data_IF_895917960090
#
_entry.id   IF_895917960090
#
_cell.length_a   1.000
_cell.length_b   1.000
_cell.length_c   1.000
_cell.angle_alpha   90.00
_cell.angle_beta   90.00
_cell.angle_gamma   90.00
#
_symmetry.space_group_name_H-M   'P 1'
#
loop_
_entity.id
_entity.type
_entity.pdbx_description
1 polymer ?
#
# COMPACT_ATOMS: atom_id res chain seq x y z
N UNK A 1 -28.27 -57.13 16.58
CA UNK A 1 -27.87 -56.39 15.50
C UNK A 1 -28.59 -55.29 15.87
N UNK A 2 -28.36 -54.15 16.37
CA UNK A 2 -28.75 -52.40 16.51
C UNK A 2 -27.74 -51.83 15.91
N UNK A 3 -28.81 -51.24 15.07
CA UNK A 3 -28.05 -50.16 14.23
C UNK A 3 -28.19 -48.77 15.04
N UNK A 4 -27.29 -48.04 15.64
CA UNK A 4 -26.67 -47.50 16.22
C UNK A 4 -26.73 -45.73 15.40
N UNK A 5 -27.37 -44.99 14.91
CA UNK A 5 -27.20 -44.11 14.18
C UNK A 5 -26.78 -42.74 14.74
N UNK A 6 -25.41 -42.50 14.45
CA UNK A 6 -25.03 -41.00 15.50
C UNK A 6 -25.45 -39.83 14.73
N UNK A 7 -26.32 -39.01 15.06
CA UNK A 7 -26.70 -38.14 14.62
C UNK A 7 -25.86 -37.33 15.18
N UNK A 8 -24.54 -36.58 14.54
CA UNK A 8 -23.80 -35.33 14.59
C UNK A 8 -24.66 -33.69 14.48
N UNK A 9 -25.30 -33.17 15.37
CA UNK A 9 -25.60 -32.25 15.47
C UNK A 9 -24.32 -31.19 14.90
N UNK A 10 -24.25 -30.46 14.12
CA UNK A 10 -22.89 -29.87 13.68
C UNK A 10 -23.72 -28.44 13.24
N UNK A 11 -24.36 -27.73 14.24
CA UNK A 11 -24.82 -26.43 13.86
C UNK A 11 -24.49 -25.40 15.60
N UNK A 12 -24.52 -24.09 14.77
CA UNK A 12 -23.83 -23.17 15.87
C UNK A 12 -22.47 -23.34 16.40
N UNK A 13 -21.02 -22.65 15.67
CA UNK A 13 -20.24 -21.72 15.70
C UNK A 13 -19.36 -20.59 14.64
N UNK A 14 -20.47 -21.08 13.64
CA UNK A 14 -19.53 -20.46 12.42
C UNK A 14 -19.82 -18.35 11.96
N UNK A 15 -21.35 -18.73 12.59
CA UNK A 15 -22.16 -17.40 12.69
C UNK A 15 -21.61 -16.47 13.79
N UNK A 16 -21.14 -17.03 14.80
CA UNK A 16 -20.69 -15.50 15.86
C UNK A 16 -19.43 -14.97 15.69
N UNK A 17 -18.62 -15.92 14.70
CA UNK A 17 -17.07 -15.31 14.68
C UNK A 17 -17.19 -14.30 13.46
N UNK A 18 -18.00 -13.97 12.53
CA UNK A 18 -17.47 -13.44 11.25
C UNK A 18 -18.18 -11.79 12.00
N UNK A 19 -19.48 -11.85 12.43
CA UNK A 19 -20.38 -10.51 12.58
C UNK A 19 -19.18 -9.92 14.15
N UNK A 20 -18.75 -10.88 14.76
CA UNK A 20 -17.63 -9.95 15.64
C UNK A 20 -16.77 -9.22 14.61
N UNK A 21 -16.18 -10.23 14.00
CA UNK A 21 -15.20 -9.39 13.01
C UNK A 21 -15.49 -8.62 12.14
N UNK A 22 -16.42 -8.32 11.19
CA UNK A 22 -17.25 -7.60 10.79
C UNK A 22 -17.30 -6.21 11.70
N UNK A 23 -18.16 -6.41 12.70
CA UNK A 23 -18.37 -4.91 13.44
C UNK A 23 -16.99 -4.29 14.02
N UNK A 24 -15.69 -5.09 14.34
CA UNK A 24 -14.47 -4.71 14.73
C UNK A 24 -14.07 -3.78 13.95
N UNK A 25 -14.00 -4.00 12.70
CA UNK A 25 -13.17 -3.74 10.92
C UNK A 25 -13.67 -2.02 10.62
N UNK A 26 -15.68 -2.44 10.96
CA UNK A 26 -16.02 -1.40 10.75
C UNK A 26 -16.06 0.03 12.24
N UNK A 27 -16.15 -0.57 13.24
CA UNK A 27 -15.71 0.59 14.07
C UNK A 27 -14.47 1.46 13.98
N UNK A 28 -13.24 0.20 13.38
CA UNK A 28 -12.42 1.19 13.37
C UNK A 28 -12.09 2.15 11.97
N UNK A 29 -12.81 1.70 11.17
CA UNK A 29 -12.98 2.58 10.07
C UNK A 29 -13.21 3.93 9.87
N UNK A 30 -14.56 3.58 10.92
CA UNK A 30 -15.21 5.35 11.52
C UNK A 30 -14.38 5.97 12.50
N UNK A 31 -13.23 5.40 12.72
CA UNK A 31 -12.47 6.28 13.88
C UNK A 31 -11.57 6.10 12.97
N UNK A 32 -10.85 5.78 11.70
CA UNK A 32 -9.73 6.51 11.21
C UNK A 32 -10.60 7.60 9.92
N UNK A 33 -11.80 7.14 9.52
CA UNK A 33 -12.48 8.60 8.86
C UNK A 33 -12.33 9.74 9.53
N UNK A 34 -13.16 9.55 10.62
CA UNK A 34 -12.83 10.85 11.72
C UNK A 34 -11.56 11.31 12.08
N UNK A 35 -10.67 10.61 11.91
CA UNK A 35 -8.79 11.02 12.15
C UNK A 35 -8.71 11.93 10.77
N UNK A 36 -9.28 11.34 9.87
CA UNK A 36 -8.61 11.88 8.22
C UNK A 36 -9.46 12.77 8.23
N UNK A 37 -10.27 13.37 8.73
CA UNK A 37 -11.12 14.19 8.53
C UNK A 37 -10.67 15.89 9.30
N UNK A 38 -10.00 15.15 10.58
CA UNK A 38 -9.34 15.84 11.86
C UNK A 38 -7.99 16.53 11.40
N UNK A 39 -7.15 15.58 10.56
CA UNK A 39 -5.88 16.09 10.13
C UNK A 39 -5.92 16.88 8.86
N UNK A 40 -6.91 16.29 8.09
CA UNK A 40 -7.13 17.16 6.47
C UNK A 40 -7.39 18.94 7.49
N UNK A 41 -8.38 19.22 7.69
CA UNK A 41 -8.79 20.30 8.62
C UNK A 41 -7.91 21.02 9.36
N UNK A 42 -6.79 20.13 9.60
CA UNK A 42 -6.08 20.79 10.79
C UNK A 42 -4.62 21.68 9.60
N UNK A 43 -4.25 20.78 9.19
CA UNK A 43 -2.97 21.01 8.28
C UNK A 43 -3.26 21.67 6.82
N UNK A 44 -4.41 22.31 6.66
CA UNK A 44 -5.26 22.67 5.65
C UNK A 44 -4.36 22.69 3.87
N UNK A 45 -4.40 21.57 3.74
CA UNK A 45 -3.88 20.70 2.77
C UNK A 45 -4.39 20.52 1.36
N UNK A 46 -4.15 20.71 0.07
CA UNK A 46 -4.65 21.22 -0.94
C UNK A 46 -4.16 19.72 -1.64
N UNK A 47 -5.70 19.29 -2.27
CA UNK A 47 -6.10 17.72 -3.15
C UNK A 47 -5.71 19.07 -4.60
N UNK A 48 -4.53 18.01 -4.81
CA UNK A 48 -4.17 17.56 -6.46
C UNK A 48 -4.18 15.57 -6.51
N UNK A 49 -4.32 15.62 -7.71
CA UNK A 49 -4.70 14.26 -7.84
C UNK A 49 -3.83 13.45 -9.12
N UNK A 50 -3.29 13.51 -9.77
CA UNK A 50 -2.21 13.01 -10.97
C UNK A 50 -1.21 12.06 -10.66
N UNK A 51 -0.87 12.33 -10.23
CA UNK A 51 0.93 12.16 -9.43
C UNK A 51 0.25 10.77 -8.61
N UNK A 52 -1.01 10.74 -7.60
CA UNK A 52 -1.05 9.82 -6.54
C UNK A 52 -1.53 9.02 -7.14
N UNK A 53 -1.78 8.79 -8.30
CA UNK A 53 -2.75 7.15 -9.31
C UNK A 53 -1.06 6.74 -9.15
N UNK A 54 -0.19 6.92 -9.77
CA UNK A 54 0.86 6.01 -9.61
C UNK A 54 2.33 5.91 -8.62
N UNK A 55 1.78 6.64 -7.52
CA UNK A 55 2.22 6.15 -5.85
C UNK A 55 1.56 5.15 -5.39
N UNK A 56 0.10 5.43 -5.22
CA UNK A 56 -1.13 4.61 -4.84
C UNK A 56 -1.09 2.89 -5.09
N UNK A 57 -0.06 2.97 -6.84
CA UNK A 57 0.17 1.45 -7.16
C UNK A 57 1.13 0.98 -6.02
N UNK A 58 2.09 1.50 -6.25
CA UNK A 58 3.47 1.07 -5.30
C UNK A 58 3.32 1.17 -3.63
N UNK A 59 2.48 2.09 -2.99
CA UNK A 59 1.93 1.85 -1.72
C UNK A 59 1.30 0.88 -1.42
N UNK A 60 0.29 0.14 -2.72
CA UNK A 60 -0.48 -0.86 -2.20
C UNK A 60 0.56 -2.29 -2.43
N UNK A 61 1.34 -1.87 -3.27
CA UNK A 61 1.79 -3.28 -3.62
C UNK A 61 2.82 -3.74 -2.41
N UNK A 62 3.60 -2.38 -2.06
CA UNK A 62 4.20 -2.82 -0.73
C UNK A 62 4.36 -3.32 0.45
N UNK A 63 3.02 -2.38 0.99
CA UNK A 63 2.11 -2.78 1.90
C UNK A 63 1.29 -3.91 1.85
N UNK A 64 0.64 -4.09 0.56
CA UNK A 64 0.30 -5.46 0.16
C UNK A 64 1.23 -6.59 -0.10
N UNK A 65 2.33 -6.72 -0.18
CA UNK A 65 3.57 -7.57 0.33
C UNK A 65 3.93 -7.88 1.63
N UNK A 66 3.84 -6.75 2.18
CA UNK A 66 4.34 -6.75 3.84
C UNK A 66 3.48 -7.60 4.63
N UNK A 67 1.79 -7.50 4.54
CA UNK A 67 0.24 -8.35 4.67
C UNK A 67 0.49 -9.65 4.38
N UNK A 68 0.72 -10.19 3.01
CA UNK A 68 0.88 -11.46 2.31
C UNK A 68 2.14 -11.71 3.28
N UNK A 69 3.32 -11.25 3.67
CA UNK A 69 4.62 -11.96 4.01
C UNK A 69 4.22 -11.99 5.48
N UNK A 70 3.60 -11.09 6.42
CA UNK A 70 3.13 -11.63 7.68
C UNK A 70 2.44 -13.04 7.96
N UNK A 71 2.22 -14.09 7.19
CA UNK A 71 1.70 -15.00 7.18
C UNK A 71 3.44 -15.67 8.40
N UNK A 72 4.47 -15.37 7.37
CA UNK A 72 5.75 -16.13 8.31
C UNK A 72 6.39 -15.10 9.14
N UNK A 73 5.53 -14.09 9.42
CA UNK A 73 6.15 -13.07 10.51
C UNK A 73 7.06 -11.99 10.29
N UNK A 74 7.90 -11.40 10.76
CA UNK A 74 8.36 -9.90 10.04
C UNK A 74 9.25 -9.76 9.16
N UNK A 75 10.27 -11.08 9.07
CA UNK A 75 11.11 -11.22 7.78
C UNK A 75 10.32 -11.60 6.51
N UNK A 76 9.25 -12.44 7.16
CA UNK A 76 8.23 -12.67 5.71
C UNK A 76 7.39 -11.47 5.30
N UNK A 77 7.52 -10.59 6.37
CA UNK A 77 7.01 -9.17 6.12
C UNK A 77 7.33 -8.34 5.37
N UNK A 78 8.96 -8.41 6.20
CA UNK A 78 9.97 -7.60 5.15
C UNK A 78 10.41 -7.88 3.48
N UNK A 79 10.51 -9.54 3.70
CA UNK A 79 11.06 -9.39 2.32
C UNK A 79 9.62 -9.78 1.14
N UNK A 80 8.17 -10.10 1.66
CA UNK A 80 7.34 -9.20 0.46
C UNK A 80 6.83 -8.10 0.37
N UNK A 81 7.59 -7.30 1.49
CA UNK A 81 6.98 -5.77 1.27
C UNK A 81 8.23 -5.29 -0.10
N UNK A 82 10.01 -5.72 -0.06
CA UNK A 82 10.94 -5.51 -0.58
C UNK A 82 10.49 -5.54 -2.31
N UNK A 83 10.16 -7.39 -1.75
CA UNK A 83 9.69 -8.33 -3.23
C UNK A 83 8.72 -7.36 -4.04
N UNK A 84 7.83 -6.72 -3.58
CA UNK A 84 6.49 -6.22 -4.00
C UNK A 84 6.81 -5.17 -4.83
N UNK A 85 7.70 -4.32 -3.74
CA UNK A 85 8.45 -3.07 -4.72
C UNK A 85 8.77 -3.11 -5.66
N UNK A 86 9.68 -4.29 -5.90
CA UNK A 86 10.61 -4.42 -6.71
C UNK A 86 9.83 -4.83 -8.30
N UNK A 87 8.87 -5.81 -8.15
CA UNK A 87 8.28 -7.09 -8.99
C UNK A 87 6.92 -6.21 -9.56
N UNK A 88 6.03 -6.46 -8.24
CA UNK A 88 4.98 -5.71 -8.76
C UNK A 88 4.63 -4.40 -8.55
N UNK A 89 5.33 -3.54 -7.97
CA UNK A 89 4.72 -2.08 -8.01
C UNK A 89 4.91 -1.35 -9.25
N UNK A 90 5.89 -1.43 -10.07
CA UNK A 90 5.91 -1.14 -11.82
C UNK A 90 4.29 -1.30 -12.39
N UNK A 91 4.27 -2.64 -12.28
CA UNK A 91 2.71 -3.19 -12.53
C UNK A 91 1.29 -2.43 -11.82
N UNK A 92 1.53 -2.48 -10.75
CA UNK A 92 0.59 -1.55 -10.15
C UNK A 92 0.36 -0.47 -10.35
N UNK A 93 1.23 0.28 -10.21
CA UNK A 93 1.42 1.37 -10.70
C UNK A 93 0.57 2.23 -12.08
N UNK A 94 1.08 1.26 -12.73
CA UNK A 94 1.19 1.49 -14.11
C UNK A 94 -0.88 0.89 -14.07
N UNK A 95 -1.14 -0.19 -13.58
CA UNK A 95 -2.54 -0.84 -13.75
C UNK A 95 -3.40 1.13 -13.03
N UNK A 96 -3.41 1.76 -12.33
CA UNK A 96 -3.53 2.71 -11.29
C UNK A 96 -2.99 4.14 -12.15
N UNK A 97 -2.52 3.93 -13.38
CA UNK A 97 -2.93 5.31 -14.14
C UNK A 97 -3.32 4.92 -14.79
N UNK A 98 -3.79 3.88 -15.60
CA UNK A 98 -4.72 3.12 -16.83
C UNK A 98 -6.07 3.19 -16.25
N UNK A 99 -6.25 3.61 -15.15
CA UNK A 99 -7.62 3.18 -14.31
C UNK A 99 -8.22 4.53 -15.03
N UNK A 100 -9.34 4.65 -15.21
CA UNK A 100 -10.03 5.83 -15.87
C UNK A 100 -10.63 7.12 -14.30
N UNK A 101 -10.56 8.29 -14.52
CA UNK A 101 -10.64 8.75 -13.84
C UNK A 101 -12.08 8.65 -13.12
N UNK A 102 -12.84 8.60 -12.13
CA UNK A 102 -14.14 8.34 -11.83
C UNK A 102 -14.48 9.76 -12.12
N UNK A 103 -15.44 10.67 -12.53
CA UNK A 103 -15.91 11.45 -12.98
C UNK A 103 -16.25 12.04 -11.89
N UNK A 104 -15.65 13.09 -11.61
CA UNK A 104 -16.02 14.45 -10.50
C UNK A 104 -17.91 13.83 -9.93
N UNK A 105 -16.90 13.35 -8.61
CA UNK A 105 -17.78 13.48 -7.53
C UNK A 105 -17.30 15.34 -7.07
N UNK A 106 -18.82 15.84 -7.48
CA UNK A 106 -18.55 17.23 -7.28
C UNK A 106 -18.97 16.77 -5.81
N UNK A 107 -18.40 17.07 -4.56
CA UNK A 107 -18.83 17.21 -3.47
C UNK A 107 -19.48 18.67 -3.05
N UNK A 108 -20.75 17.95 -2.88
CA UNK A 108 -21.94 19.30 -3.09
C UNK A 108 -21.11 20.62 -1.72
N UNK A 109 -20.64 21.50 -2.34
CA UNK A 109 -19.69 22.45 -2.04
C UNK A 109 -20.80 23.57 -1.25
N UNK A 110 -22.35 23.32 -1.47
CA UNK A 110 -22.92 24.43 -1.14
C UNK A 110 -23.13 24.78 0.31
N UNK A 111 -22.25 23.81 1.55
CA UNK A 111 -22.01 24.33 2.54
C UNK A 111 -21.07 25.26 2.43
N UNK A 112 -20.36 25.91 1.43
CA UNK A 112 -18.86 26.80 1.42
C UNK A 112 -19.15 27.52 0.77
N UNK A 113 -19.59 28.62 1.05
CA UNK A 113 -19.88 29.89 0.58
C UNK A 113 -18.23 30.34 0.16
N UNK A 114 -18.30 30.91 -1.44
CA UNK A 114 -16.77 30.95 -2.14
C UNK A 114 -16.28 32.56 -2.24
N UNK A 115 -15.18 32.60 -1.32
CA UNK A 115 -14.27 34.02 -1.90
C UNK A 115 -14.15 34.13 -3.24
N UNK A 116 -14.77 35.37 -3.35
CA UNK A 116 -14.03 35.46 -4.95
C UNK A 116 -12.72 35.24 -5.73
N UNK A 117 -12.95 34.65 -6.95
CA UNK A 117 -11.74 34.08 -7.53
C UNK A 117 -10.48 35.32 -8.10
N UNK A 118 -9.67 35.29 -7.59
CA UNK A 118 -8.76 36.02 -8.83
C UNK A 118 -8.71 34.95 -9.89
N UNK A 119 -8.16 35.66 -11.51
CA UNK A 119 -8.52 35.02 -12.81
C UNK A 119 -7.17 34.86 -12.56
N UNK A 120 -6.14 33.50 -12.93
CA UNK A 120 -5.65 33.29 -13.36
C UNK A 120 -5.40 32.97 -14.90
N UNK A 121 -5.25 33.86 -16.13
CA UNK A 121 -5.15 33.79 -17.69
C UNK A 121 -3.88 32.99 -17.69
N UNK A 122 -4.04 31.59 -18.18
CA UNK A 122 -3.03 30.68 -19.17
C UNK A 122 -3.60 30.60 -20.14
N UNK A 123 -2.94 30.27 -21.06
CA UNK A 123 -3.48 29.96 -22.37
C UNK A 123 -3.11 28.82 -22.59
N UNK A 124 -4.24 27.58 -23.67
CA UNK A 124 -3.97 26.49 -23.81
C UNK A 124 -2.46 26.10 -24.71
N UNK A 125 -1.84 27.04 -25.59
CA UNK A 125 -0.90 27.07 -26.44
C UNK A 125 0.29 27.35 -25.97
N UNK A 126 0.64 27.20 -24.76
CA UNK A 126 1.89 27.04 -23.95
C UNK A 126 2.66 25.64 -23.59
N UNK A 127 1.74 24.58 -23.59
CA UNK A 127 1.27 23.11 -23.55
C UNK A 127 2.54 22.88 -24.80
N UNK A 128 3.62 22.71 -24.14
CA UNK A 128 4.79 21.38 -24.89
C UNK A 128 4.12 20.66 -25.16
N UNK A 129 4.05 19.71 -26.46
CA UNK A 129 3.67 18.46 -26.19
C UNK A 129 4.15 17.76 -25.73
N UNK A 130 3.48 16.74 -24.34
CA UNK A 130 4.54 15.89 -24.39
C UNK A 130 5.33 14.59 -25.56
N UNK A 131 6.47 15.05 -24.94
CA UNK A 131 7.45 13.52 -25.54
C UNK A 131 7.22 12.54 -24.82
N UNK A 132 6.86 11.48 -25.90
CA UNK A 132 6.50 10.14 -25.24
C UNK A 132 8.18 9.26 -25.02
N UNK A 133 9.18 9.83 -25.33
CA UNK A 133 10.31 9.32 -24.63
C UNK A 133 10.81 9.66 -23.47
N UNK A 134 10.06 11.16 -22.62
CA UNK A 134 10.21 11.37 -21.50
C UNK A 134 8.72 10.69 -20.33
N UNK A 135 8.69 9.69 -20.74
CA UNK A 135 7.57 8.88 -19.51
C UNK A 135 9.41 8.12 -18.15
N UNK A 136 9.22 9.49 -17.39
CA UNK A 136 9.90 9.91 -16.41
C UNK A 136 9.88 8.33 -15.24
N UNK A 137 10.94 7.11 -15.28
CA UNK A 137 10.97 6.24 -14.42
C UNK A 137 11.85 6.82 -13.15
N UNK A 138 11.02 7.18 -12.51
CA UNK A 138 11.26 7.96 -10.81
C UNK A 138 12.64 7.25 -10.42
N UNK A 139 13.25 8.53 -10.23
CA UNK A 139 15.12 8.64 -9.55
C UNK A 139 14.43 7.76 -7.87
N UNK A 140 14.95 6.77 -7.38
CA UNK A 140 14.85 6.46 -5.75
C UNK A 140 15.22 7.29 -5.36
N UNK A 141 14.64 8.03 -3.98
CA UNK A 141 15.00 8.41 -3.20
C UNK A 141 15.31 7.94 -1.56
N UNK A 142 16.80 7.65 -1.99
CA UNK A 142 17.87 6.44 -1.62
C UNK A 142 17.88 6.77 -0.29
N UNK A 143 17.87 8.04 0.73
CA UNK A 143 17.82 8.17 1.87
C UNK A 143 16.59 8.46 2.60
N UNK A 144 15.26 8.48 1.88
CA UNK A 144 14.32 9.02 2.94
C UNK A 144 13.55 8.10 3.60
N UNK A 145 13.62 8.08 4.85
CA UNK A 145 12.20 6.94 5.67
C UNK A 145 11.66 8.09 6.45
N UNK A 146 10.14 7.30 6.85
CA UNK A 146 9.43 7.92 7.91
C UNK A 146 9.62 7.51 9.20
N UNK A 147 10.16 6.54 9.37
CA UNK A 147 10.35 5.52 10.21
C UNK A 147 11.90 5.44 10.54
N UNK A 148 11.99 5.52 12.00
CA UNK A 148 13.70 5.30 12.20
C UNK A 148 14.20 3.76 12.57
N UNK A 149 13.10 2.92 12.42
CA UNK A 149 13.68 1.61 12.72
C UNK A 149 12.11 0.46 12.42
N UNK A 150 12.15 -0.39 12.18
CA UNK A 150 10.75 -0.97 11.89
C UNK A 150 10.99 -1.82 10.70
N UNK A 151 9.65 -2.46 9.90
CA UNK A 151 9.86 -3.24 8.97
C UNK A 151 9.85 -1.98 7.74
N UNK A 152 9.26 -0.31 7.96
CA UNK A 152 9.15 0.66 7.06
C UNK A 152 10.52 0.96 6.60
N UNK A 153 11.53 1.28 7.91
CA UNK A 153 12.94 1.60 7.65
C UNK A 153 13.45 0.66 7.24
N UNK A 154 13.58 -0.63 7.07
CA UNK A 154 14.42 -1.77 6.31
C UNK A 154 14.13 -1.75 5.24
N UNK A 155 12.71 -2.22 4.54
CA UNK A 155 12.78 -1.55 3.00
C UNK A 155 12.84 -0.67 2.46
N UNK A 156 12.86 0.42 2.75
CA UNK A 156 13.73 1.70 2.42
C UNK A 156 14.96 1.44 2.25
N UNK A 157 15.43 1.28 3.45
CA UNK A 157 17.05 0.89 3.09
C UNK A 157 17.65 -0.20 2.10
N UNK A 158 17.11 -1.13 2.58
CA UNK A 158 17.05 -2.35 1.34
C UNK A 158 17.10 -2.13 0.30
N UNK A 159 15.96 -1.52 -0.03
CA UNK A 159 15.85 -1.02 -1.50
C UNK A 159 16.81 -0.49 -2.49
N UNK A 160 16.93 0.92 -1.37
CA UNK A 160 17.94 2.18 -2.03
C UNK A 160 19.74 1.13 -1.70
N UNK A 161 19.49 0.27 -1.01
CA UNK A 161 21.13 -0.80 -0.70
C UNK A 161 21.44 -1.53 -2.36
N UNK A 162 19.98 -2.13 -2.75
CA UNK A 162 20.00 -3.00 -3.78
C UNK A 162 20.50 -1.86 -4.91
N UNK A 163 19.68 -0.90 -5.32
CA UNK A 163 19.89 0.15 -6.22
C UNK A 163 21.42 1.10 -5.83
N UNK A 164 22.19 0.93 -5.04
CA UNK A 164 23.54 1.19 -5.31
C UNK A 164 24.26 0.42 -5.59
N UNK A 165 24.03 -0.91 -5.11
CA UNK A 165 24.87 -2.08 -5.75
C UNK A 165 24.56 -2.01 -7.22
N UNK A 166 23.16 -2.33 -7.54
CA UNK A 166 22.94 -2.71 -8.86
C UNK A 166 21.73 -1.33 -9.65
N UNK A 167 22.92 -0.28 -9.69
CA UNK A 167 22.23 1.02 -10.62
C UNK A 167 20.88 0.72 -11.62
N UNK A 168 20.06 1.53 -11.50
CA UNK A 168 18.77 1.70 -12.46
C UNK A 168 18.47 0.11 -11.87
N UNK A 169 18.35 -0.67 -11.19
CA UNK A 169 18.03 -2.18 -11.49
C UNK A 169 16.21 -2.12 -11.42
N UNK A 170 15.31 -1.23 -11.03
CA UNK A 170 14.10 -1.18 -11.23
C UNK A 170 13.38 -0.55 -12.37
N UNK A 171 14.52 -0.19 -12.91
CA UNK A 171 14.08 0.18 -14.27
C UNK A 171 14.28 -0.97 -15.52
N UNK A 172 15.03 -2.42 -15.08
CA UNK A 172 15.58 -2.93 -16.28
C UNK A 172 14.65 -3.63 -15.41
N UNK A 173 14.81 -4.95 -16.84
CA UNK A 173 13.80 -6.37 -16.90
C UNK A 173 14.83 -7.53 -15.86
N UNK A 174 14.49 -7.69 -14.37
CA UNK A 174 14.85 -8.20 -13.71
C UNK A 174 13.66 -9.29 -13.42
N UNK A 175 14.84 -10.89 -13.46
CA UNK A 175 14.35 -12.04 -13.19
C UNK A 175 13.61 -11.76 -11.79
N UNK A 176 12.60 -12.33 -11.28
CA UNK A 176 12.25 -12.73 -10.09
C UNK A 176 13.15 -13.30 -9.20
N UNK A 177 13.81 -14.28 -9.39
CA UNK A 177 15.13 -15.08 -8.98
C UNK A 177 16.01 -13.88 -8.65
N UNK A 178 16.39 -13.88 -9.30
CA UNK A 178 17.37 -12.62 -9.00
C UNK A 178 17.28 -11.61 -8.59
N UNK A 179 16.38 -10.39 -8.64
CA UNK A 179 15.71 -10.06 -7.15
C UNK A 179 15.80 -9.93 -5.82
N UNK A 180 14.78 -11.45 -5.90
CA UNK A 180 14.85 -12.31 -4.62
C UNK A 180 16.19 -12.40 -3.79
N UNK A 181 17.53 -12.97 -4.61
CA UNK A 181 18.73 -12.79 -4.49
C UNK A 181 19.34 -11.89 -3.97
N UNK A 182 18.76 -10.95 -4.53
CA UNK A 182 19.66 -9.38 -4.21
C UNK A 182 18.35 -9.46 -2.74
N UNK A 183 17.93 -9.16 -2.65
CA UNK A 183 16.81 -8.72 -1.34
C UNK A 183 17.32 -10.19 -0.26
N UNK A 184 17.68 -11.02 -0.93
CA UNK A 184 18.05 -12.11 0.07
C UNK A 184 19.44 -11.74 0.99
N UNK A 185 20.46 -11.07 -0.02
CA UNK A 185 21.51 -11.33 0.16
C UNK A 185 21.85 -9.86 1.02
N UNK A 186 20.85 -8.85 0.79
CA UNK A 186 21.17 -7.39 1.68
C UNK A 186 20.03 -7.26 2.86
N UNK A 187 19.02 -8.34 2.79
CA UNK A 187 18.62 -8.86 4.36
C UNK A 187 19.64 -9.23 5.42
N UNK A 188 19.90 -10.29 4.76
CA UNK A 188 21.79 -10.84 5.44
C UNK A 188 22.44 -9.77 6.24
N UNK A 189 23.00 -8.52 5.52
CA UNK A 189 23.40 -7.94 5.97
C UNK A 189 22.66 -7.00 7.20
N UNK A 190 21.53 -7.69 7.61
CA UNK A 190 20.55 -7.06 8.85
C UNK A 190 20.58 -8.29 10.21
N UNK A 191 20.87 -9.03 9.91
CA UNK A 191 20.71 -10.01 10.21
C UNK A 191 19.42 -11.11 10.37
N UNK A 192 18.84 -10.83 9.45
CA UNK A 192 17.58 -11.22 8.79
C UNK A 192 17.56 -12.52 8.09
N UNK A 193 16.79 -13.33 7.87
CA UNK A 193 17.12 -14.64 7.31
C UNK A 193 15.58 -14.79 6.95
N UNK A 194 15.26 -15.40 5.80
CA UNK A 194 13.91 -16.10 4.95
C UNK A 194 14.58 -17.29 4.17
N UNK A 195 13.32 -18.97 4.91
CA UNK A 195 13.61 -20.11 4.28
C UNK A 195 13.26 -19.75 2.73
N UNK A 196 14.05 -20.71 1.86
CA UNK A 196 14.04 -20.88 0.55
C UNK A 196 12.38 -21.41 0.14
N UNK A 197 11.80 -21.91 1.31
CA UNK A 197 10.27 -22.48 0.95
C UNK A 197 9.62 -21.33 1.05
N UNK A 198 9.83 -20.47 2.20
CA UNK A 198 9.10 -19.36 2.85
C UNK A 198 8.99 -18.58 1.22
N UNK A 199 10.19 -17.99 1.20
CA UNK A 199 10.61 -17.26 -0.49
C UNK A 199 9.94 -17.69 -1.70
N UNK A 200 9.74 -19.09 -2.11
CA UNK A 200 9.21 -19.52 -3.09
C UNK A 200 7.90 -19.63 -2.88
N UNK A 201 7.17 -19.35 -1.59
CA UNK A 201 5.67 -19.47 -1.49
C UNK A 201 5.15 -17.92 -1.44
N UNK A 202 6.25 -16.84 -1.09
CA UNK A 202 5.58 -15.35 -1.38
C UNK A 202 6.15 -14.53 -2.97
N UNK A 203 7.16 -15.36 -3.19
CA UNK A 203 7.51 -15.27 -4.92
C UNK A 203 6.20 -15.77 -5.36
N UNK A 204 5.70 -16.60 -5.72
CA UNK A 204 4.67 -17.36 -6.71
C UNK A 204 3.15 -16.41 -5.76
N UNK A 205 3.17 -16.08 -4.86
CA UNK A 205 1.78 -15.70 -4.34
C UNK A 205 1.63 -14.33 -5.42
N UNK A 206 2.93 -13.66 -4.82
CA UNK A 206 3.19 -12.18 -5.38
C UNK A 206 3.18 -11.79 -6.71
N UNK A 207 3.99 -12.80 -7.57
CA UNK A 207 3.89 -13.18 -9.41
C UNK A 207 2.40 -13.34 -10.28
N UNK A 208 1.52 -14.02 -9.15
CA UNK A 208 0.00 -14.06 -9.09
C UNK A 208 -0.69 -13.36 -9.18
N UNK A 209 -0.46 -12.10 -8.72
CA UNK A 209 -1.10 -11.08 -8.51
C UNK A 209 -0.92 -9.50 -9.11
N UNK A 210 0.41 -9.89 -10.15
CA UNK A 210 0.63 -8.77 -11.26
C UNK A 210 -0.55 -8.85 -12.47
N UNK A 211 -1.33 -7.71 -11.94
CA UNK A 211 -1.91 -7.41 -13.65
C UNK A 211 -1.61 -7.73 -14.83
N UNK A 212 -2.09 -8.63 -15.75
CA UNK A 212 -1.47 -9.22 -16.95
C UNK A 212 -2.31 -8.18 -17.73
N UNK A 213 -1.95 -8.20 -19.08
CA UNK A 213 -1.96 -7.63 -20.01
C UNK A 213 -3.87 -7.50 -20.66
N UNK A 214 -4.98 -8.42 -19.89
CA UNK A 214 -6.01 -8.72 -20.49
C UNK A 214 -6.85 -7.59 -19.11
N UNK A 215 -6.45 -7.98 -18.11
CA UNK A 215 -7.23 -7.00 -16.99
C UNK A 215 -7.32 -6.05 -17.19
N UNK A 216 -9.04 -5.75 -16.82
CA UNK A 216 -9.57 -4.52 -17.19
C UNK A 216 -9.01 -3.02 -16.26
N UNK A 217 -8.67 -2.28 -17.10
CA UNK A 217 -8.03 -1.35 -16.45
C UNK A 217 -9.41 -0.55 -15.38
N UNK A 218 -10.63 -0.64 -15.72
CA UNK A 218 -11.05 0.14 -14.69
C UNK A 218 -11.99 -0.94 -13.67
N UNK A 219 -11.05 -1.97 -13.36
CA UNK A 219 -11.21 -2.71 -12.13
C UNK A 219 -10.02 -2.18 -11.06
N UNK A 220 -10.58 -1.35 -9.82
CA UNK A 220 -9.54 -0.98 -8.97
C UNK A 220 -8.98 -1.80 -8.87
N UNK A 221 -7.30 -1.74 -8.39
CA UNK A 221 -6.26 -2.41 -7.89
C UNK A 221 -6.71 -3.44 -6.48
N UNK A 222 -6.89 -2.31 -5.78
CA UNK A 222 -7.41 -2.63 -4.33
C UNK A 222 -8.16 -4.05 -4.60
N UNK A 223 -9.42 -3.88 -5.41
CA UNK A 223 -10.45 -5.20 -5.79
C UNK A 223 -9.59 -6.48 -5.93
N UNK A 224 -8.49 -5.95 -7.26
CA UNK A 224 -7.67 -7.38 -7.93
C UNK A 224 -7.03 -8.27 -6.28
N UNK A 225 -6.39 -7.24 -5.54
CA UNK A 225 -5.80 -7.77 -4.24
C UNK A 225 -6.50 -8.11 -3.33
N UNK A 226 -8.31 -7.46 -3.17
CA UNK A 226 -8.73 -7.92 -2.32
C UNK A 226 -9.15 -9.62 -2.61
N UNK A 227 -9.55 -9.49 -4.28
CA UNK A 227 -9.61 -11.11 -4.64
C UNK A 227 -8.76 -12.22 -4.74
N UNK A 228 -8.07 -11.43 -4.99
CA UNK A 228 -6.30 -12.41 -4.44
C UNK A 228 -6.00 -13.07 -2.92
N UNK A 229 -6.44 -12.37 -2.44
CA UNK A 229 -6.32 -11.99 -0.52
C UNK A 229 -7.10 -12.18 0.64
N UNK A 230 -8.63 -12.67 0.27
CA UNK A 230 -9.43 -12.47 0.42
C UNK A 230 -9.56 -12.47 2.03
N UNK A 231 -8.72 -13.70 2.77
CA UNK A 231 -8.43 -13.21 4.22
C UNK A 231 -7.55 -11.68 4.75
N UNK A 232 -7.22 -11.11 3.98
CA UNK A 232 -6.70 -9.69 4.28
C UNK A 232 -7.63 -9.03 4.53
N UNK A 233 -9.07 -8.63 3.73
CA UNK A 233 -9.63 -7.94 2.39
C UNK A 233 -9.88 -6.92 3.96
N UNK A 234 -10.33 -7.20 4.88
CA UNK A 234 -10.14 -5.78 6.25
C UNK A 234 -9.42 -5.02 6.15
N UNK A 235 -7.87 -5.54 6.46
CA UNK A 235 -6.76 -4.73 6.17
C UNK A 235 -6.04 -4.14 4.77
N UNK A 236 -6.73 -4.68 3.84
CA UNK A 236 -6.39 -4.04 2.60
C UNK A 236 -7.13 -2.17 2.78
N UNK A 237 -8.21 -2.68 2.93
CA UNK A 237 -9.02 -1.51 3.01
C UNK A 237 -8.81 -0.83 4.03
N UNK A 238 -7.98 -0.95 5.08
CA UNK A 238 -7.49 0.40 5.92
C UNK A 238 -5.99 0.52 5.49
N UNK A 239 -5.34 -0.14 4.05
CA UNK A 239 -4.31 -0.20 3.96
C UNK A 239 -4.83 1.14 2.61
N UNK A 240 -5.85 0.86 2.06
CA UNK A 240 -6.12 1.60 0.82
C UNK A 240 -6.74 3.10 1.20
N UNK A 241 -7.35 2.89 2.42
CA UNK A 241 -8.00 4.22 2.65
C UNK A 241 -6.64 5.03 3.40
N UNK A 242 -5.30 4.48 3.69
CA UNK A 242 -4.11 4.92 3.96
C UNK A 242 -3.37 5.73 2.56
N UNK A 243 -3.70 5.03 1.79
CA UNK A 243 -2.69 4.89 0.68
C UNK A 243 -3.41 6.11 -0.31
N UNK A 244 -5.00 6.22 -0.24
CA UNK A 244 -5.29 7.18 -0.99
C UNK A 244 -5.21 8.86 -0.36
N UNK A 245 -4.97 8.62 1.16
CA UNK A 245 -4.44 9.81 1.67
C UNK A 245 -3.34 10.66 2.14
N UNK A 246 -2.39 9.32 1.92
CA UNK A 246 -1.00 9.69 2.36
C UNK A 246 0.00 10.30 1.06
N UNK A 247 -0.59 10.43 -0.17
CA UNK A 247 -0.37 10.93 -1.58
C UNK A 247 -0.75 12.32 -0.77
N UNK A 248 -0.39 13.20 -1.34
CA UNK A 248 -0.60 14.82 -1.06
C UNK A 248 0.07 15.44 0.28
N UNK A 249 0.77 14.28 1.00
CA UNK A 249 1.38 14.51 2.26
C UNK A 249 2.74 14.38 1.65
N UNK A 250 3.12 13.98 0.27
CA UNK A 250 4.69 13.76 0.57
C UNK A 250 5.43 14.75 -0.18
N UNK A 251 5.15 15.95 0.06
CA UNK A 251 5.95 16.96 0.05
C UNK A 251 6.85 17.14 1.44
N UNK A 252 5.99 16.47 2.52
CA UNK A 252 6.99 16.62 3.63
C UNK A 252 6.58 15.13 4.39
N UNK A 253 7.95 15.07 4.64
CA UNK A 253 8.57 13.45 5.42
C UNK A 253 7.63 13.85 6.74
N UNK A 254 7.84 15.07 7.62
CA UNK A 254 7.27 15.43 8.94
C UNK A 254 5.45 14.99 8.62
N UNK A 255 5.06 15.60 7.46
CA UNK A 255 3.50 15.30 7.71
C UNK A 255 3.25 13.70 7.53
N UNK A 256 3.67 13.18 6.59
CA UNK A 256 3.90 11.60 6.51
C UNK A 256 3.83 11.25 7.80
N UNK A 257 4.89 11.60 8.67
CA UNK A 257 5.36 10.86 9.73
C UNK A 257 3.88 11.14 10.59
N UNK A 258 3.58 12.30 10.96
CA UNK A 258 2.65 12.40 11.90
C UNK A 258 1.07 12.20 10.95
N UNK A 259 0.90 11.77 10.13
CA UNK A 259 -0.42 11.25 9.39
C UNK A 259 -0.16 9.62 10.23
N UNK A 260 0.77 9.01 9.66
CA UNK A 260 1.23 7.22 9.79
C UNK A 260 1.09 7.68 11.41
N UNK A 261 1.32 8.11 12.22
CA UNK A 261 1.62 8.33 13.73
C UNK A 261 0.13 8.15 14.76
N UNK A 262 -0.48 9.14 13.46
CA UNK A 262 -2.27 8.75 14.47
C UNK A 262 -3.28 8.29 13.67
N UNK A 263 -2.69 7.59 12.84
CA UNK A 263 -3.43 6.09 12.24
C UNK A 263 -2.81 4.48 13.25
N UNK A 264 -1.53 4.76 13.29
CA UNK A 264 -1.18 3.58 14.34
C UNK A 264 -1.70 4.22 15.88
N UNK A 265 -1.93 5.36 16.06
CA UNK A 265 -2.77 5.90 17.58
C UNK A 265 -4.20 5.06 17.43
N UNK A 266 -4.64 4.94 16.59
CA UNK A 266 -6.01 4.87 16.25
C UNK A 266 -5.88 3.40 16.30
N UNK A 267 -5.59 2.61 15.26
CA UNK A 267 -5.35 1.11 15.24
C UNK A 267 -4.94 0.73 16.66
N UNK A 268 -4.13 0.99 17.52
CA UNK A 268 -3.35 1.11 18.73
C UNK A 268 -4.51 0.83 19.82
N UNK A 269 -5.31 1.66 19.62
CA UNK A 269 -6.61 2.09 20.42
C UNK A 269 -7.90 0.86 20.12
N UNK A 270 -8.34 0.23 19.15
CA UNK A 270 -9.00 -0.51 18.44
C UNK A 270 -9.16 -2.10 19.34
N UNK A 271 -10.33 -2.29 19.01
CA UNK A 271 -10.50 -3.89 19.53
C UNK A 271 -9.90 -4.98 18.51
N UNK A 272 -9.09 -4.73 17.83
CA UNK A 272 -8.45 -5.47 17.23
C UNK A 272 -7.71 -6.41 18.05
N UNK A 273 -6.98 -7.83 17.29
CA UNK A 273 -5.98 -8.60 18.19
C UNK A 273 -4.72 -7.67 18.01
N UNK A 274 -3.91 -8.18 18.82
CA UNK A 274 -2.51 -7.50 18.82
C UNK A 274 -2.02 -8.19 17.19
N UNK A 275 -2.13 -9.59 16.65
CA UNK A 275 -1.61 -10.16 15.83
C UNK A 275 -2.28 -9.04 14.31
N UNK A 276 -3.64 -8.64 14.72
CA UNK A 276 -4.21 -7.46 13.46
C UNK A 276 -3.50 -6.51 13.27
N UNK A 277 -3.17 -5.87 14.89
CA UNK A 277 -2.51 -4.87 15.13
C UNK A 277 -1.32 -4.71 14.60
N UNK A 278 -0.38 -5.55 14.49
CA UNK A 278 0.81 -5.51 13.95
C UNK A 278 0.88 -6.06 12.73
N UNK A 279 -0.38 -6.46 12.16
CA UNK A 279 -0.26 -6.53 10.61
C UNK A 279 -0.36 -5.42 9.76
N UNK A 280 -1.80 -4.54 10.45
CA UNK A 280 -1.63 -3.47 10.01
C UNK A 280 -0.63 -2.26 10.02
N UNK A 281 0.00 -2.14 11.42
CA UNK A 281 0.88 -1.60 11.53
C UNK A 281 2.47 -1.90 10.63
N UNK A 282 2.77 -3.06 9.75
CA UNK A 282 3.68 -3.58 9.60
C UNK A 282 3.09 -3.01 7.90
N UNK A 283 2.16 -3.17 7.54
CA UNK A 283 1.57 -2.24 6.01
C UNK A 283 1.97 -1.18 5.83
N UNK A 284 1.23 -0.52 7.21
CA UNK A 284 1.43 1.10 6.94
C UNK A 284 2.14 1.48 7.45
N UNK A 285 3.66 0.86 8.50
CA UNK A 285 4.96 1.60 7.70
C UNK A 285 5.31 1.82 6.93
N UNK A 286 5.11 0.25 6.17
CA UNK A 286 5.59 0.45 4.73
C UNK A 286 5.30 1.26 3.51
N UNK A 287 3.87 1.28 3.48
CA UNK A 287 3.05 2.55 2.89
C UNK A 287 3.78 3.87 3.26
N UNK A 288 3.94 4.53 4.71
CA UNK A 288 4.64 5.98 4.50
C UNK A 288 5.71 6.20 4.31
N UNK A 289 6.67 4.29 4.40
CA UNK A 289 8.08 4.79 4.11
C UNK A 289 8.22 4.69 2.06
N UNK A 290 7.38 3.84 1.80
CA UNK A 290 7.26 3.65 -0.07
C UNK A 290 6.70 5.37 -0.25
N UNK A 291 5.69 5.93 0.49
CA UNK A 291 5.16 7.34 0.27
C UNK A 291 6.32 8.35 0.20
N UNK A 292 7.23 7.71 0.38
CA UNK A 292 8.56 9.28 0.69
C UNK A 292 9.76 8.74 -0.46
N UNK A 293 9.79 7.33 -1.14
CA UNK A 293 10.70 6.69 -1.48
C UNK A 293 10.65 7.13 -2.72
N UNK A 294 9.44 6.62 -3.54
CA UNK A 294 8.73 6.61 -4.39
C UNK A 294 8.21 8.03 -5.32
N UNK A 295 8.47 8.96 -3.90
CA UNK A 295 8.17 10.60 -4.57
C UNK A 295 9.00 10.86 -5.12
N UNK A 296 9.06 11.05 -6.72
CA UNK A 296 10.05 11.43 -7.67
C UNK A 296 9.65 13.11 -8.05
N UNK A 297 10.58 14.15 -8.01
CA UNK A 297 10.63 15.47 -8.65
C UNK A 297 10.44 15.15 -10.05
#
# INVERSE_FOLDING_TARGET
MCICIFSCSSDENTYTQSDKTLNVYSELNEKLATYNAAFWSENNIPQTRSFWKRLKGYLLADAGGALIGSVFGGWGSLFGAIFCSAVAGPAYAEHEMKSKDDGIITIDTTIFKPITRIPTTRNPEDMEPANPENQGYGTINSNVTVTNSGIGYLHNTILSKINQKHPDVYKQSVSSETMAKYIVTEMKEYNLTISETEQSILIHKVNSTIPKDDVDPNIELIILLKNAYPGFSDELSVLDDFATNVGSLTNSTELVKKYLEGYLQVIENSNLTDSQKEILKSGLEVAANSAVLWVVE
#
